data_IF_184805877095
#
_entry.id   IF_184805877095
#
_cell.length_a   1.000
_cell.length_b   1.000
_cell.length_c   1.000
_cell.angle_alpha   90.00
_cell.angle_beta   90.00
_cell.angle_gamma   90.00
#
_symmetry.space_group_name_H-M   'P 1'
#
loop_
_entity.id
_entity.type
_entity.pdbx_description
1 polymer ?
#
# COMPACT_ATOMS: atom_id res chain seq x y z
N UNK A 1 11.04 28.55 0.74
CA UNK A 1 10.56 27.49 0.51
C UNK A 1 9.80 27.30 1.83
N UNK A 2 8.28 27.92 1.71
CA UNK A 2 7.40 27.66 3.17
C UNK A 2 7.22 26.55 3.68
N UNK A 3 7.42 26.24 4.68
CA UNK A 3 6.77 24.96 5.94
C UNK A 3 5.93 24.98 5.93
N UNK A 4 5.28 24.14 4.58
CA UNK A 4 3.48 23.98 4.67
C UNK A 4 3.11 22.86 5.81
N UNK A 5 3.27 23.53 7.52
CA UNK A 5 2.98 22.96 8.02
C UNK A 5 1.46 22.41 8.24
N UNK A 6 1.16 21.62 8.04
CA UNK A 6 -0.31 20.91 8.31
C UNK A 6 -0.71 21.48 9.82
N UNK A 7 -1.42 22.52 10.24
CA UNK A 7 -1.73 22.49 11.06
C UNK A 7 -3.13 22.12 11.10
N UNK A 8 -3.56 21.31 12.17
CA UNK A 8 -5.33 21.55 12.78
C UNK A 8 -5.86 23.03 12.65
N UNK A 9 -6.80 23.22 12.35
CA UNK A 9 -7.33 24.10 12.43
C UNK A 9 -8.24 24.30 14.46
N UNK A 10 -8.19 25.20 14.93
CA UNK A 10 -8.76 25.24 16.69
C UNK A 10 -10.13 24.56 16.22
N UNK A 11 -10.65 24.07 15.13
CA UNK A 11 -11.99 23.79 14.73
C UNK A 11 -11.95 22.03 14.80
N UNK A 12 -10.60 21.90 15.18
CA UNK A 12 -10.38 19.92 14.60
C UNK A 12 -10.32 19.95 13.17
N UNK A 13 -10.46 20.33 12.34
CA UNK A 13 -10.88 20.09 10.77
C UNK A 13 -9.47 20.24 10.04
N UNK A 14 -8.84 18.85 9.79
CA UNK A 14 -7.96 19.21 9.07
C UNK A 14 -8.24 19.00 7.03
N UNK A 15 -8.69 20.02 6.83
CA UNK A 15 -8.90 20.12 5.33
C UNK A 15 -8.21 18.99 4.52
N UNK A 16 -6.99 19.07 4.30
CA UNK A 16 -6.03 17.98 3.80
C UNK A 16 -6.36 16.46 4.23
N UNK A 17 -7.45 16.36 5.01
CA UNK A 17 -8.05 14.59 5.26
C UNK A 17 -8.83 14.68 4.53
N UNK A 18 -9.30 15.12 3.10
CA UNK A 18 -9.74 14.75 1.68
C UNK A 18 -9.28 14.10 0.95
N UNK A 19 -9.82 13.23 0.70
CA UNK A 19 -9.66 11.79 -0.65
C UNK A 19 -9.42 12.26 -1.67
N UNK A 20 -8.61 13.22 -1.71
CA UNK A 20 -8.51 13.75 -3.61
C UNK A 20 -7.52 12.62 -4.11
N UNK A 21 -8.30 12.11 -5.52
CA UNK A 21 -7.28 11.43 -6.18
C UNK A 21 -6.63 10.36 -5.50
N UNK A 22 -6.92 9.55 -4.63
CA UNK A 22 -6.51 8.19 -3.90
C UNK A 22 -4.90 8.60 -3.17
N UNK A 23 -4.74 9.75 -2.80
CA UNK A 23 -3.34 9.92 -2.37
C UNK A 23 -3.52 10.23 -1.27
N UNK A 24 -4.79 10.49 -0.34
CA UNK A 24 -4.75 10.92 1.25
C UNK A 24 -4.31 10.01 2.21
N UNK A 25 -3.42 9.92 2.99
CA UNK A 25 -3.28 9.19 4.20
C UNK A 25 -3.34 10.57 5.00
N UNK A 26 -4.27 10.52 6.01
CA UNK A 26 -4.48 11.97 6.47
C UNK A 26 -3.69 12.30 7.69
N UNK A 27 -2.59 13.36 7.66
CA UNK A 27 -1.92 13.51 8.60
C UNK A 27 -2.68 14.13 9.96
N UNK A 28 -2.31 13.84 11.21
CA UNK A 28 -3.06 14.42 12.10
C UNK A 28 -1.16 15.18 12.92
N UNK A 29 -1.55 16.58 12.86
CA UNK A 29 -0.31 17.26 14.08
C UNK A 29 -1.25 17.55 15.14
N UNK A 30 -0.02 17.61 16.04
CA UNK A 30 -0.35 17.88 17.22
C UNK A 30 -0.02 19.57 17.70
N UNK A 31 -1.12 19.87 18.68
CA UNK A 31 -0.11 22.15 18.83
C UNK A 31 1.17 22.10 19.44
N UNK A 32 2.29 21.16 19.63
CA UNK A 32 3.61 20.60 19.90
C UNK A 32 4.36 20.39 18.70
N UNK A 33 3.56 20.05 17.25
CA UNK A 33 4.09 19.27 16.22
C UNK A 33 3.38 18.42 15.69
N UNK A 34 3.57 18.41 14.54
CA UNK A 34 3.22 17.68 13.57
C UNK A 34 3.51 16.22 13.88
N UNK A 35 2.53 14.86 13.98
CA UNK A 35 3.20 13.91 13.65
C UNK A 35 4.18 13.83 12.72
N UNK A 36 4.82 14.72 12.56
CA UNK A 36 6.49 14.77 11.64
C UNK A 36 6.53 13.74 11.07
N UNK A 37 6.90 13.35 9.94
CA UNK A 37 7.49 12.02 9.43
C UNK A 37 8.62 11.85 10.39
N UNK A 38 8.50 10.97 11.55
CA UNK A 38 9.54 10.96 12.25
C UNK A 38 10.73 10.87 11.78
N UNK A 39 12.10 10.32 12.31
CA UNK A 39 13.01 9.45 12.44
C UNK A 39 13.04 8.13 11.72
N UNK A 40 12.44 7.57 12.58
CA UNK A 40 12.32 6.00 12.26
C UNK A 40 11.23 5.74 11.54
N UNK A 41 11.20 5.01 10.17
CA UNK A 41 9.96 4.10 10.02
C UNK A 41 10.60 2.95 9.70
N UNK A 42 8.88 2.26 9.54
CA UNK A 42 9.21 0.75 9.85
C UNK A 42 8.18 0.09 8.67
N UNK A 43 8.39 -0.41 7.34
CA UNK A 43 7.90 -1.12 6.12
C UNK A 43 7.63 -2.52 6.07
N UNK A 44 6.68 -3.08 5.68
CA UNK A 44 6.21 -4.43 5.38
C UNK A 44 5.24 -4.21 4.85
N UNK A 45 5.23 -5.63 3.81
CA UNK A 45 4.08 -6.09 2.52
C UNK A 45 2.77 -7.67 3.60
N UNK A 46 2.11 -7.01 3.50
CA UNK A 46 0.90 -7.97 3.53
C UNK A 46 0.48 -8.12 2.36
N UNK A 47 0.04 -9.72 1.94
CA UNK A 47 -0.74 -10.04 0.88
C UNK A 47 -2.16 -10.40 1.36
N UNK A 48 -3.02 -9.35 0.82
CA UNK A 48 -4.42 -9.44 1.26
C UNK A 48 -4.75 -10.01 -0.58
N UNK A 49 -6.11 -10.86 0.10
CA UNK A 49 -6.25 -11.48 -1.06
C UNK A 49 -7.44 -10.64 -2.23
N UNK A 50 -7.40 -10.41 -3.20
CA UNK A 50 -8.73 -9.87 -4.40
C UNK A 50 -9.74 -10.53 -4.16
N UNK A 51 -11.07 -9.33 -4.31
CA UNK A 51 -11.81 -9.61 -4.32
C UNK A 51 -12.21 -10.21 -5.82
N UNK A 52 -11.61 -11.85 -6.32
CA UNK A 52 -11.67 -11.78 -7.42
C UNK A 52 -11.37 -13.83 -7.53
N UNK A 53 -12.43 -14.00 -7.69
CA UNK A 53 -11.95 -15.82 -7.55
C UNK A 53 -11.14 -16.51 -8.43
N UNK A 54 -10.44 -17.59 -8.69
CA UNK A 54 -9.53 -17.87 -9.62
C UNK A 54 -10.62 -18.29 -10.76
N UNK A 55 -11.80 -18.65 -11.04
CA UNK A 55 -12.77 -18.24 -11.99
C UNK A 55 -12.86 -16.79 -12.98
N UNK A 56 -12.77 -15.95 -12.14
CA UNK A 56 -12.15 -14.82 -12.94
C UNK A 56 -11.33 -14.60 -14.15
N UNK A 57 -10.55 -15.69 -13.76
CA UNK A 57 -8.73 -15.19 -14.53
C UNK A 57 -9.33 -15.75 -15.92
N UNK A 58 -9.06 -14.60 -16.76
CA UNK A 58 -9.42 -15.50 -18.35
C UNK A 58 -8.55 -15.27 -19.22
N UNK A 59 -8.40 -15.83 -20.36
CA UNK A 59 -7.45 -15.94 -21.24
C UNK A 59 -7.25 -14.52 -22.25
N UNK A 60 -6.36 -13.87 -22.75
CA UNK A 60 -6.84 -12.94 -23.20
C UNK A 60 -7.30 -12.52 -24.42
N UNK A 61 -8.19 -13.88 -25.74
CA UNK A 61 -8.73 -13.84 -26.27
C UNK A 61 -10.60 -13.98 -25.36
N UNK A 62 -10.61 -14.72 -24.70
CA UNK A 62 -11.98 -14.37 -24.17
C UNK A 62 -12.36 -13.60 -23.47
N UNK A 63 -11.45 -12.36 -23.19
CA UNK A 63 -11.54 -10.89 -22.72
C UNK A 63 -11.65 -10.00 -23.65
N UNK A 64 -11.32 -10.54 -25.10
CA UNK A 64 -11.26 -9.56 -25.79
C UNK A 64 -12.76 -9.65 -26.55
N UNK A 65 -13.05 -10.87 -26.38
CA UNK A 65 -14.58 -11.74 -26.79
C UNK A 65 -15.77 -10.53 -26.20
N UNK A 66 -15.30 -10.66 -24.73
CA UNK A 66 -16.41 -10.17 -23.46
C UNK A 66 -15.95 -8.71 -24.02
N UNK A 67 -14.89 -7.71 -24.39
CA UNK A 67 -15.15 -6.47 -24.56
C UNK A 67 -16.10 -6.22 -25.41
N UNK A 68 -15.43 -7.19 -26.55
CA UNK A 68 -16.70 -6.64 -27.87
C UNK A 68 -18.09 -6.69 -27.22
N UNK A 69 -18.56 -7.66 -26.52
CA UNK A 69 -20.39 -7.71 -26.20
C UNK A 69 -20.30 -6.59 -25.33
N UNK A 70 -19.31 -6.28 -24.29
CA UNK A 70 -19.70 -5.39 -23.52
C UNK A 70 -19.99 -3.83 -24.41
N UNK A 71 -19.01 -3.84 -25.49
CA UNK A 71 -18.93 -2.34 -25.76
C UNK A 71 -20.71 -2.76 -26.69
N UNK A 72 -21.16 -3.72 -27.45
CA UNK A 72 -22.21 -4.21 -28.25
C UNK A 72 -23.24 -3.44 -27.35
N UNK A 73 -23.56 -4.18 -26.21
CA UNK A 73 -24.09 -3.65 -25.11
C UNK A 73 -24.87 -2.33 -24.24
N UNK A 74 -23.24 -1.91 -24.13
CA UNK A 74 -23.46 -0.30 -24.25
C UNK A 74 -23.81 0.72 -25.05
N UNK A 75 -23.60 0.35 -26.39
CA UNK A 75 -24.40 0.85 -27.26
C UNK A 75 -25.94 0.35 -27.52
N UNK A 76 -26.41 -0.37 -27.40
CA UNK A 76 -27.63 -1.11 -27.57
C UNK A 76 -28.51 -0.08 -26.57
N UNK A 77 -27.62 -0.19 -25.13
CA UNK A 77 -28.77 0.80 -24.14
C UNK A 77 -28.11 2.42 -24.03
N UNK A 78 -27.62 2.79 -25.14
CA UNK A 78 -27.63 4.34 -25.41
C UNK A 78 -28.89 4.16 -26.49
N UNK A 79 -28.95 3.07 -27.40
CA UNK A 79 -30.19 3.54 -28.43
C UNK A 79 -31.38 3.70 -27.47
N UNK A 80 -31.98 2.66 -26.84
CA UNK A 80 -33.07 2.20 -25.81
C UNK A 80 -33.28 3.79 -25.30
N UNK A 81 -32.29 4.66 -24.93
CA UNK A 81 -32.90 5.76 -24.33
C UNK A 81 -34.09 6.62 -25.13
N UNK A 82 -33.88 6.46 -26.31
CA UNK A 82 -35.30 7.07 -26.59
C UNK A 82 -36.32 7.03 -26.61
N UNK A 83 -36.69 5.75 -26.64
CA UNK A 83 -38.06 5.10 -26.43
C UNK A 83 -38.97 4.91 -25.25
N UNK A 84 -38.60 5.03 -23.81
CA UNK A 84 -39.39 5.61 -22.93
C UNK A 84 -39.28 6.60 -21.64
N UNK A 85 -39.77 7.27 -21.66
CA UNK A 85 -39.58 8.57 -20.79
C UNK A 85 -40.10 8.65 -19.25
N UNK A 86 -40.55 7.02 -18.85
CA UNK A 86 -40.74 7.55 -17.65
C UNK A 86 -39.41 6.99 -15.99
N UNK A 87 -39.60 7.36 -15.37
CA UNK A 87 -38.83 8.04 -14.46
C UNK A 87 -38.38 6.55 -13.60
N UNK A 88 -39.27 5.38 -13.45
CA UNK A 88 -38.74 4.77 -13.16
C UNK A 88 -38.16 3.18 -13.82
N UNK A 89 -38.16 3.46 -15.13
CA UNK A 89 -37.29 3.16 -16.49
C UNK A 89 -36.05 3.45 -16.18
N UNK A 90 -36.02 5.09 -16.55
CA UNK A 90 -34.97 5.79 -16.23
C UNK A 90 -34.15 5.44 -15.71
N UNK A 91 -34.23 5.24 -14.07
CA UNK A 91 -33.42 4.59 -12.94
C UNK A 91 -32.42 3.36 -13.26
N UNK A 92 -33.38 2.59 -13.33
CA UNK A 92 -33.06 1.39 -13.88
C UNK A 92 -32.85 1.39 -15.16
N UNK A 93 -32.91 1.72 -16.36
CA UNK A 93 -31.85 1.80 -17.52
C UNK A 93 -30.45 2.50 -17.25
N UNK A 94 -30.34 4.15 -16.68
CA UNK A 94 -29.29 4.34 -15.80
C UNK A 94 -28.48 3.58 -15.03
N UNK A 95 -29.06 2.60 -14.49
CA UNK A 95 -28.24 1.78 -13.28
C UNK A 95 -27.35 0.22 -14.49
N UNK A 96 -28.40 -0.23 -15.44
CA UNK A 96 -27.85 -0.82 -16.49
C UNK A 96 -26.61 -0.20 -17.27
N UNK A 97 -27.00 0.78 -17.87
CA UNK A 97 -25.53 1.27 -18.30
C UNK A 97 -24.42 1.68 -17.63
N UNK A 98 -24.43 1.77 -16.63
CA UNK A 98 -23.28 2.50 -15.57
C UNK A 98 -23.01 0.86 -15.35
N UNK A 99 -23.39 0.31 -14.99
CA UNK A 99 -22.96 -1.18 -15.19
C UNK A 99 -22.20 -1.80 -16.23
N UNK A 100 -23.01 -1.48 -17.35
CA UNK A 100 -22.14 -2.13 -18.94
C UNK A 100 -21.17 -1.31 -18.85
N UNK A 101 -20.98 -0.06 -18.90
CA UNK A 101 -19.59 0.89 -19.11
C UNK A 101 -18.84 0.42 -17.80
N UNK A 102 -18.97 0.17 -16.41
CA UNK A 102 -18.07 -0.28 -15.60
C UNK A 102 -17.36 -1.69 -15.94
N UNK A 103 -17.82 -2.94 -16.86
CA UNK A 103 -17.82 -4.06 -17.07
C UNK A 103 -16.29 -3.83 -18.49
N UNK A 104 -17.46 -2.92 -19.45
CA UNK A 104 -16.32 -2.37 -20.31
C UNK A 104 -15.07 -1.98 -19.83
N UNK A 105 -14.87 -0.63 -19.20
CA UNK A 105 -13.64 -0.03 -18.03
C UNK A 105 -12.80 -1.37 -17.94
N UNK A 106 -13.36 -1.96 -16.96
CA UNK A 106 -12.76 -3.42 -16.29
C UNK A 106 -11.87 -4.43 -17.04
N UNK A 107 -12.37 -4.70 -18.58
CA UNK A 107 -11.83 -5.69 -19.44
C UNK A 107 -10.76 -4.27 -20.64
N UNK A 108 -11.09 -3.78 -20.36
CA UNK A 108 -10.13 -2.61 -20.89
C UNK A 108 -8.88 -2.41 -19.95
N UNK A 109 -8.73 -2.15 -18.79
CA UNK A 109 -7.61 -2.08 -17.83
C UNK A 109 -7.11 -3.28 -17.87
N UNK A 110 -7.86 -4.73 -17.89
CA UNK A 110 -7.18 -5.84 -17.50
C UNK A 110 -6.54 -6.21 -18.95
N UNK A 111 -7.07 -5.82 -20.40
CA UNK A 111 -6.06 -6.31 -21.66
C UNK A 111 -5.18 -5.02 -21.64
N UNK A 112 -4.99 -4.16 -21.10
CA UNK A 112 -4.10 -3.19 -21.07
C UNK A 112 -2.72 -3.66 -20.10
N UNK A 113 -2.98 -4.62 -19.72
CA UNK A 113 -2.05 -5.00 -18.57
C UNK A 113 -1.38 -6.49 -19.33
N UNK A 114 -1.99 -6.86 -20.68
CA UNK A 114 -1.26 -7.70 -21.34
C UNK A 114 -0.31 -7.88 -20.98
N UNK A 115 1.05 -6.71 -22.27
CA UNK A 115 1.94 -6.65 -22.40
C UNK A 115 3.02 -6.61 -21.02
N UNK A 116 2.66 -6.06 -19.89
CA UNK A 116 3.43 -6.51 -18.40
C UNK A 116 3.21 -7.51 -17.87
N UNK A 117 2.50 -8.39 -18.14
CA UNK A 117 2.67 -9.69 -17.69
C UNK A 117 3.09 -10.50 -18.55
N UNK A 118 3.09 -10.52 -19.98
CA UNK A 118 3.70 -11.06 -21.02
C UNK A 118 5.83 -11.19 -20.80
N UNK A 119 5.99 -9.62 -20.22
CA UNK A 119 7.28 -9.74 -19.76
C UNK A 119 7.82 -10.15 -18.97
N UNK A 120 7.19 -10.20 -17.93
CA UNK A 120 6.92 -10.71 -16.28
C UNK A 120 7.01 -12.36 -16.43
N UNK A 121 6.84 -13.43 -17.21
CA UNK A 121 6.64 -14.50 -17.38
C UNK A 121 7.62 -14.92 -18.68
N UNK A 122 9.03 -14.92 -17.81
CA UNK A 122 10.03 -15.38 -18.51
C UNK A 122 10.09 -17.00 -19.34
N UNK A 123 9.21 -17.67 -19.70
CA UNK A 123 8.71 -18.61 -20.61
C UNK A 123 7.32 -18.32 -21.11
N UNK A 124 7.48 -18.73 -22.42
CA UNK A 124 6.24 -18.35 -23.12
C UNK A 124 5.36 -19.07 -23.23
N UNK A 125 5.06 -20.20 -22.44
CA UNK A 125 4.40 -21.60 -22.44
C UNK A 125 2.95 -21.38 -21.56
N UNK A 126 2.65 -20.35 -20.95
CA UNK A 126 1.89 -19.82 -20.52
C UNK A 126 1.26 -18.83 -20.87
N UNK A 127 -0.02 -18.97 -21.53
CA UNK A 127 -1.00 -18.03 -21.86
C UNK A 127 -0.90 -17.03 -20.68
N UNK A 128 -1.27 -15.58 -21.01
CA UNK A 128 -1.11 -14.25 -19.54
C UNK A 128 -2.59 -14.59 -19.71
N UNK A 129 -2.95 -14.92 -18.13
CA UNK A 129 -4.38 -14.85 -17.46
C UNK A 129 -4.55 -13.76 -16.60
N UNK A 130 -5.86 -12.92 -16.86
CA UNK A 130 -5.82 -11.95 -16.26
C UNK A 130 -7.46 -11.63 -15.69
N UNK A 131 -7.61 -11.16 -14.74
CA UNK A 131 -9.00 -10.86 -13.68
C UNK A 131 -9.77 -9.91 -14.54
N UNK A 132 -11.11 -10.61 -14.92
CA UNK A 132 -12.30 -9.45 -15.52
C UNK A 132 -12.75 -8.57 -14.09
N UNK A 133 -12.92 -9.48 -13.08
CA UNK A 133 -13.55 -8.51 -11.92
C UNK A 133 -12.72 -7.94 -11.09
N UNK A 134 -11.13 -7.94 -11.27
CA UNK A 134 -9.95 -6.98 -10.49
C UNK A 134 -8.56 -6.63 -11.77
N UNK A 135 -8.85 -6.19 -12.36
CA UNK A 135 -7.94 -6.34 -13.74
C UNK A 135 -6.55 -6.03 -12.78
N UNK A 136 -6.49 -5.31 -11.53
CA UNK A 136 -4.93 -5.06 -10.76
C UNK A 136 -4.42 -6.21 -10.31
N UNK A 137 -5.44 -7.20 -9.90
CA UNK A 137 -4.93 -8.46 -8.89
C UNK A 137 -3.97 -9.10 -9.35
N UNK A 138 -2.79 -10.28 -9.24
CA UNK A 138 -2.43 -11.29 -9.87
C UNK A 138 -1.90 -12.24 -8.81
N UNK A 139 -2.00 -12.93 -9.23
CA UNK A 139 -2.07 -14.60 -8.66
C UNK A 139 -0.45 -14.69 -7.75
N UNK A 140 -0.59 -14.92 -6.64
CA UNK A 140 0.21 -14.50 -5.64
C UNK A 140 0.29 -15.90 -4.59
N UNK A 141 1.71 -15.87 -4.41
CA UNK A 141 1.81 -17.26 -3.20
C UNK A 141 1.42 -16.54 -1.53
N UNK A 142 -0.04 -16.96 -0.83
CA UNK A 142 -0.04 -16.37 0.20
C UNK A 142 0.34 -17.05 1.06
N UNK A 143 0.32 -16.71 3.02
CA UNK A 143 0.92 -17.19 3.73
C UNK A 143 0.79 -18.77 4.46
N UNK A 144 -0.27 -19.06 3.83
CA UNK A 144 -1.05 -20.49 3.90
C UNK A 144 -0.34 -21.69 3.02
N UNK A 145 0.45 -20.91 1.56
CA UNK A 145 1.00 -21.74 1.07
C UNK A 145 0.44 -21.72 -0.20
N UNK A 146 -0.80 -21.37 -0.45
CA UNK A 146 -1.50 -21.46 -1.46
C UNK A 146 -1.42 -20.30 -2.66
N UNK A 147 -1.99 -20.80 -3.71
CA UNK A 147 -1.84 -19.24 -4.46
C UNK A 147 -3.34 -19.06 -4.48
N UNK A 148 -3.62 -17.62 -4.50
CA UNK A 148 -4.08 -16.82 -5.08
C UNK A 148 -4.21 -15.58 -5.53
N UNK A 149 -5.78 -14.67 -5.99
CA UNK A 149 -5.61 -13.20 -6.68
C UNK A 149 -5.35 -12.46 -5.39
N UNK A 150 -4.35 -12.14 -5.30
CA UNK A 150 -3.98 -10.94 -4.29
C UNK A 150 -3.62 -9.33 -4.55
N UNK A 151 -3.38 -8.57 -3.79
CA UNK A 151 -2.66 -7.86 -3.95
C UNK A 151 -1.53 -7.71 -2.27
N UNK A 152 -0.25 -7.14 -2.91
CA UNK A 152 0.79 -6.91 -1.98
C UNK A 152 0.54 -5.59 -1.18
N UNK A 153 -0.19 -5.89 -0.26
CA UNK A 153 -0.53 -4.35 0.42
C UNK A 153 0.69 -3.97 1.40
N UNK A 154 1.37 -2.80 0.80
CA UNK A 154 3.00 -2.16 1.24
C UNK A 154 2.08 -1.17 2.35
N UNK A 155 2.82 -1.53 3.69
CA UNK A 155 2.70 -0.28 4.74
C UNK A 155 3.64 0.12 5.53
N UNK A 156 3.99 1.46 5.61
CA UNK A 156 4.82 2.04 6.16
C UNK A 156 4.41 2.84 7.09
N UNK A 157 5.00 2.50 8.02
CA UNK A 157 4.58 2.99 9.97
C UNK A 157 5.61 4.00 10.29
N UNK A 158 5.28 5.17 10.93
CA UNK A 158 6.34 5.73 11.68
C UNK A 158 6.57 4.91 12.90
N UNK A 159 7.96 4.06 13.85
CA UNK A 159 8.04 3.38 14.72
C UNK A 159 7.37 4.00 16.00
N UNK A 160 7.42 5.09 16.40
CA UNK A 160 7.38 6.10 17.58
C UNK A 160 5.52 6.20 18.29
N UNK A 161 4.76 6.42 16.89
CA UNK A 161 3.23 6.26 16.89
C UNK A 161 2.74 5.44 16.42
N UNK A 162 3.12 4.05 15.25
CA UNK A 162 2.56 3.79 14.64
C UNK A 162 1.66 3.99 13.85
N UNK A 163 1.56 5.68 13.25
CA UNK A 163 0.97 6.04 12.30
C UNK A 163 1.53 5.89 11.22
N UNK A 164 0.11 5.11 10.34
CA UNK A 164 0.89 4.76 8.76
C UNK A 164 1.22 6.06 8.34
N UNK A 165 2.00 6.16 7.70
CA UNK A 165 2.41 7.18 6.72
C UNK A 165 3.01 6.85 5.42
N UNK A 166 2.71 5.78 5.05
CA UNK A 166 3.19 5.42 3.34
C UNK A 166 2.32 4.28 3.51
N UNK A 167 1.60 4.06 2.39
CA UNK A 167 0.27 2.71 1.81
C UNK A 167 0.28 2.45 0.29
N UNK A 168 0.63 1.44 -0.19
CA UNK A 168 0.08 1.31 -1.31
C UNK A 168 -0.31 -0.23 -1.49
N UNK A 169 -0.79 -0.47 -2.33
CA UNK A 169 -1.29 -1.54 -3.26
C UNK A 169 -0.76 -2.31 -4.17
N UNK A 170 0.72 -2.83 -4.14
CA UNK A 170 1.40 -3.70 -5.13
C UNK A 170 0.93 -4.81 -5.69
N UNK A 171 1.15 -5.10 -7.00
CA UNK A 171 0.53 -6.19 -7.87
C UNK A 171 1.79 -7.02 -8.08
N UNK A 172 2.82 -6.87 -7.62
CA UNK A 172 3.78 -7.52 -7.45
C UNK A 172 4.12 -8.65 -5.97
N UNK A 173 4.20 -9.90 -6.15
CA UNK A 173 3.91 -10.46 -5.39
C UNK A 173 5.02 -10.86 -4.21
N UNK A 174 6.23 -9.80 -5.09
CA UNK A 174 7.65 -9.83 -3.99
C UNK A 174 7.73 -8.19 -3.13
N UNK A 175 8.16 -8.04 -2.37
CA UNK A 175 8.76 -6.93 -1.47
C UNK A 175 10.43 -6.62 -1.88
N UNK A 176 10.62 -7.05 -3.22
CA UNK A 176 11.51 -6.58 -3.67
C UNK A 176 11.25 -5.59 -4.88
N UNK A 177 12.15 -4.07 -5.12
CA UNK A 177 12.17 -3.11 -5.66
C UNK A 177 10.66 -2.17 -5.35
N UNK A 178 9.97 -2.45 -3.79
CA UNK A 178 8.73 -1.97 -3.39
C UNK A 178 9.60 -0.77 -1.99
N UNK A 179 10.88 -0.58 -1.82
CA UNK A 179 11.44 0.46 -1.18
C UNK A 179 11.30 1.69 -1.60
N UNK A 180 11.98 2.02 -3.34
CA UNK A 180 11.91 3.21 -3.68
C UNK A 180 10.52 3.90 -3.88
N UNK A 181 9.43 3.01 -4.57
CA UNK A 181 8.52 3.70 -4.72
C UNK A 181 7.90 4.12 -3.32
N UNK A 182 7.80 3.44 -2.07
CA UNK A 182 7.40 4.06 -1.46
C UNK A 182 8.29 5.26 -0.72
N UNK A 183 9.75 5.09 -1.04
CA UNK A 183 10.27 6.78 -0.48
C UNK A 183 10.17 7.91 -1.23
N UNK A 184 9.64 7.52 -2.44
CA UNK A 184 8.91 8.97 -3.64
C UNK A 184 7.68 9.33 -2.92
N UNK A 185 6.81 8.20 -2.72
CA UNK A 185 5.70 8.44 -1.90
C UNK A 185 5.57 9.27 -0.64
N UNK A 186 6.46 9.05 0.31
CA UNK A 186 6.32 9.99 1.35
C UNK A 186 6.95 10.99 1.06
N UNK A 187 8.51 11.18 0.37
CA UNK A 187 9.10 12.50 -0.22
C UNK A 187 7.62 13.50 -1.01
N UNK A 188 7.09 12.88 -1.71
CA UNK A 188 6.05 13.93 -2.71
C UNK A 188 4.93 13.75 -1.43
N UNK A 189 4.64 13.67 -0.47
CA UNK A 189 3.45 13.95 0.20
C UNK A 189 3.73 14.74 1.53
N UNK A 190 5.45 15.03 1.70
CA UNK A 190 5.88 15.20 3.12
C UNK A 190 7.20 16.32 2.71
N UNK A 191 7.82 16.39 1.27
CA UNK A 191 8.93 16.89 0.85
C UNK A 191 10.44 16.82 2.29
N UNK A 192 9.98 15.49 2.30
CA UNK A 192 11.06 15.37 3.41
C UNK A 192 11.20 13.54 3.34
N UNK A 193 12.28 12.73 3.62
CA UNK A 193 12.76 11.73 3.60
C UNK A 193 12.77 11.80 5.25
N UNK A 194 12.29 9.94 6.08
CA UNK A 194 12.79 9.88 7.22
C UNK A 194 14.44 9.42 7.40
N UNK A 195 14.82 9.67 8.69
CA UNK A 195 16.17 9.45 8.84
C UNK A 195 16.76 7.75 8.59
N UNK A 196 15.93 6.79 9.03
CA UNK A 196 16.30 5.61 9.30
C UNK A 196 14.69 4.88 8.61
N UNK A 197 15.08 3.63 7.82
CA UNK A 197 13.97 3.23 7.39
C UNK A 197 14.42 1.71 7.87
N UNK A 198 13.25 0.77 8.39
CA UNK A 198 13.20 -0.46 8.47
C UNK A 198 12.31 -1.48 7.69
N UNK A 199 13.16 -2.45 7.11
CA UNK A 199 12.80 -3.61 6.66
C UNK A 199 13.27 -4.55 6.55
N UNK A 200 12.06 -5.88 6.09
CA UNK A 200 13.21 -6.97 6.19
C UNK A 200 13.71 -7.49 5.18
N UNK A 201 14.01 -8.73 5.03
CA UNK A 201 15.33 -9.07 4.08
C UNK A 201 14.66 -9.12 2.46
N UNK A 202 13.71 -9.42 2.57
CA UNK A 202 12.79 -9.12 1.15
C UNK A 202 12.84 -8.00 0.08
N UNK A 203 13.79 -6.43 0.91
CA UNK A 203 13.52 -5.51 0.08
C UNK A 203 14.86 -4.98 0.10
N UNK A 204 15.78 -5.92 0.70
CA UNK A 204 17.67 -5.79 0.75
C UNK A 204 17.82 -5.80 -1.10
N UNK A 205 17.89 -5.23 -1.84
CA UNK A 205 18.42 -5.42 -2.84
C UNK A 205 19.51 -4.34 -2.90
N UNK A 206 20.64 -4.78 -3.52
CA UNK A 206 21.65 -3.60 -3.94
C UNK A 206 21.14 -2.77 -4.48
N UNK A 207 20.57 -2.70 -5.46
CA UNK A 207 20.23 -1.42 -6.10
C UNK A 207 18.92 -0.58 -5.05
N UNK A 208 18.35 -1.56 -4.38
CA UNK A 208 17.59 -0.55 -3.33
C UNK A 208 17.82 0.22 -2.25
N UNK A 209 19.32 -0.44 -1.84
CA UNK A 209 20.12 0.14 -1.00
C UNK A 209 20.82 1.23 -1.39
N UNK A 210 21.46 1.41 -3.06
CA UNK A 210 22.15 2.01 -3.43
C UNK A 210 20.98 3.46 -3.78
N UNK A 211 20.46 3.09 -4.30
CA UNK A 211 18.85 4.05 -4.69
C UNK A 211 18.89 4.99 -3.44
N UNK A 212 18.27 4.23 -2.24
CA UNK A 212 17.78 4.53 -1.02
C UNK A 212 19.35 5.40 -0.16
N UNK A 213 20.46 5.28 -0.07
CA UNK A 213 21.41 5.63 0.80
C UNK A 213 21.49 7.28 0.45
N UNK A 214 21.31 8.33 -0.34
CA UNK A 214 21.58 9.35 -0.61
C UNK A 214 20.70 10.47 0.72
N UNK A 215 19.12 9.22 0.77
CA UNK A 215 17.97 10.31 1.07
C UNK A 215 17.96 9.34 2.67
N UNK A 216 18.04 8.42 3.24
CA UNK A 216 17.67 7.84 4.37
C UNK A 216 18.61 6.32 4.19
N UNK A 217 18.78 5.87 5.81
CA UNK A 217 19.66 4.99 6.31
C UNK A 217 18.67 3.51 6.35
N UNK A 218 19.35 2.83 5.33
CA UNK A 218 18.70 1.47 5.57
C UNK A 218 18.76 0.35 6.35
N UNK A 219 17.60 -0.13 7.52
CA UNK A 219 18.21 -1.19 8.07
C UNK A 219 17.51 -2.43 7.55
N UNK A 220 17.95 -3.00 7.07
CA UNK A 220 17.38 -4.81 6.44
C UNK A 220 18.33 -5.90 7.37
N UNK A 221 18.09 -6.67 7.18
CA UNK A 221 18.84 -8.27 7.46
C UNK A 221 20.09 -8.45 6.17
N UNK A 222 21.11 -8.84 6.48
CA UNK A 222 21.90 -8.98 5.66
C UNK A 222 22.00 -10.56 5.60
N UNK A 223 21.84 -11.09 4.14
CA UNK A 223 21.29 -13.05 3.36
C UNK A 223 22.89 -13.12 3.89
N UNK A 224 22.34 -14.87 4.31
CA UNK A 224 23.80 -15.60 5.27
C UNK A 224 24.65 -15.62 4.15
N UNK A 225 25.96 -15.62 4.29
CA UNK A 225 27.03 -16.08 3.79
C UNK A 225 26.77 -17.24 2.81
N UNK A 226 27.38 -18.18 1.78
CA UNK A 226 27.41 -19.67 1.60
C UNK A 226 28.01 -20.08 2.17
N UNK A 227 29.53 -19.38 2.55
CA UNK A 227 30.13 -20.08 3.23
C UNK A 227 29.72 -20.23 4.59
N UNK A 228 29.75 -21.06 5.40
CA UNK A 228 29.45 -20.82 6.70
C UNK A 228 30.40 -19.88 7.66
N UNK A 229 32.15 -19.97 7.05
CA UNK A 229 33.18 -19.93 7.57
C UNK A 229 33.24 -18.26 7.50
N UNK A 230 32.42 -17.64 6.34
CA UNK A 230 32.65 -16.19 6.09
C UNK A 230 31.35 -15.01 6.28
N UNK A 231 32.20 -14.23 7.22
CA UNK A 231 31.30 -13.51 7.84
C UNK A 231 30.50 -12.34 6.82
N UNK A 232 28.98 -12.56 7.04
CA UNK A 232 28.01 -12.21 6.51
C UNK A 232 28.18 -10.28 6.03
N UNK A 233 28.71 -9.72 7.13
CA UNK A 233 28.92 -8.02 7.41
C UNK A 233 30.21 -8.10 6.62
N UNK A 234 31.06 -8.69 6.26
CA UNK A 234 32.00 -8.03 5.82
C UNK A 234 31.97 -7.25 4.99
N UNK A 235 32.50 -6.71 3.97
CA UNK A 235 32.61 -5.98 2.34
C UNK A 235 32.95 -6.96 1.80
N UNK A 236 32.43 -7.13 0.54
CA UNK A 236 32.35 -7.85 -0.41
C UNK A 236 33.33 -7.33 -1.89
N UNK A 237 34.18 -7.72 -2.32
CA UNK A 237 34.66 -7.90 -4.25
C UNK A 237 32.96 -6.98 -4.90
N UNK A 238 33.55 -6.02 -4.95
CA UNK A 238 32.16 -5.35 -5.89
C UNK A 238 30.59 -4.88 -5.08
N UNK A 239 30.94 -4.36 -3.90
CA UNK A 239 29.72 -3.61 -3.59
C UNK A 239 30.27 -2.32 -3.37
N UNK A 240 29.24 -1.94 -3.59
CA UNK A 240 29.29 -0.17 -4.22
C UNK A 240 29.37 0.37 -2.25
N UNK A 241 30.09 1.63 -1.68
CA UNK A 241 30.51 2.33 -0.85
C UNK A 241 29.29 1.92 -0.35
N UNK A 242 27.50 2.23 -0.79
CA UNK A 242 26.38 1.68 -0.05
C UNK A 242 26.08 0.81 0.60
N UNK A 243 26.47 -0.28 -0.45
CA UNK A 243 26.21 -1.81 0.04
C UNK A 243 27.13 -2.06 0.90
N UNK A 244 28.05 -1.61 1.31
CA UNK A 244 29.13 -2.05 2.25
C UNK A 244 28.74 -1.52 3.60
N UNK A 245 28.75 0.03 3.34
CA UNK A 245 28.00 0.54 4.33
C UNK A 245 26.78 -0.34 5.48
N UNK A 246 26.07 -0.50 4.08
CA UNK A 246 24.85 -1.46 4.92
C UNK A 246 25.09 -2.37 5.51
N UNK A 247 25.82 -3.29 4.82
CA UNK A 247 26.75 -4.61 5.65
C UNK A 247 27.26 -4.50 6.74
N UNK A 248 28.01 -3.61 7.51
CA UNK A 248 29.28 -3.22 8.46
C UNK A 248 28.17 -2.96 9.31
N UNK A 249 27.11 -1.60 9.06
CA UNK A 249 26.48 -1.07 10.25
C UNK A 249 25.63 -2.49 10.57
N UNK A 250 24.81 -2.93 9.05
CA UNK A 250 24.19 -4.61 10.43
C UNK A 250 25.37 -5.31 11.80
N UNK A 251 26.51 -5.13 11.30
CA UNK A 251 26.91 -6.14 12.54
C UNK A 251 26.85 -5.45 13.93
N UNK A 252 26.73 -4.38 13.85
CA UNK A 252 26.48 -3.38 15.13
C UNK A 252 25.48 -3.96 15.82
N UNK A 253 25.66 -3.38 17.52
CA UNK A 253 24.38 -3.96 18.49
C UNK A 253 23.44 -3.03 18.25
N UNK A 254 23.63 -1.72 17.61
CA UNK A 254 22.49 -0.37 17.79
C UNK A 254 21.55 -0.87 16.46
N UNK A 255 22.03 -1.55 15.36
CA UNK A 255 21.24 -1.83 14.30
C UNK A 255 20.80 -3.26 14.97
N UNK A 256 20.59 -4.16 15.72
CA UNK A 256 20.27 -4.75 16.47
C UNK A 256 19.27 -4.45 17.39
N UNK A 257 19.01 -3.15 17.73
CA UNK A 257 18.35 -2.56 18.86
C UNK A 257 17.12 -2.42 17.89
N UNK A 258 17.77 -1.81 16.73
CA UNK A 258 16.89 -0.54 16.05
C UNK A 258 15.48 -1.71 15.30
N UNK A 259 16.22 -2.82 14.78
CA UNK A 259 15.82 -4.05 13.95
C UNK A 259 14.75 -4.59 14.88
N UNK A 260 14.55 -4.76 16.37
CA UNK A 260 13.29 -5.24 16.79
C UNK A 260 12.57 -4.06 16.64
N UNK A 261 12.68 -2.97 16.78
CA UNK A 261 11.37 -1.80 16.31
C UNK A 261 10.83 -2.35 15.48
N UNK A 262 11.33 -2.96 13.95
CA UNK A 262 10.64 -3.18 13.12
C UNK A 262 9.38 -4.39 13.14
N UNK A 263 10.12 -5.10 13.66
CA UNK A 263 9.08 -6.08 14.04
C UNK A 263 7.79 -5.79 15.19
N UNK A 264 8.10 -5.18 16.18
CA UNK A 264 7.30 -4.51 16.85
C UNK A 264 6.06 -3.60 16.36
N UNK A 265 6.62 -2.57 15.31
CA UNK A 265 5.67 -1.73 14.75
C UNK A 265 5.08 -3.03 13.41
N UNK A 266 5.33 -3.36 12.36
CA UNK A 266 5.08 -3.75 11.18
C UNK A 266 4.30 -5.06 11.56
N UNK A 267 4.41 -5.89 12.99
CA UNK A 267 3.34 -7.02 13.55
C UNK A 267 2.18 -6.25 13.59
N UNK A 268 2.43 -5.58 14.78
CA UNK A 268 1.74 -4.74 15.49
C UNK A 268 0.27 -4.22 14.33
N UNK A 269 0.69 -3.31 13.66
CA UNK A 269 0.08 -2.32 12.01
C UNK A 269 -0.91 -3.23 11.58
N UNK A 270 -0.50 -4.49 10.92
CA UNK A 270 -0.63 -5.34 10.27
C UNK A 270 -1.94 -6.30 11.11
N UNK A 271 -1.08 -6.88 12.31
CA UNK A 271 -2.26 -7.83 13.16
C UNK A 271 -3.98 -6.50 13.44
N UNK A 272 -3.37 -5.49 13.74
CA UNK A 272 -4.65 -4.14 13.67
C UNK A 272 -5.25 -4.39 12.31
N UNK A 273 -5.02 -4.51 11.52
CA UNK A 273 -4.92 -4.49 9.89
C UNK A 273 -5.87 -5.62 9.75
N UNK A 274 -5.28 -6.78 10.03
CA UNK A 274 -6.20 -8.23 10.04
C UNK A 274 -7.69 -8.06 10.79
N UNK A 275 -6.79 -7.83 12.33
CA UNK A 275 -8.24 -7.91 13.33
C UNK A 275 -9.43 -7.10 12.47
N UNK A 276 -8.95 -6.19 11.92
CA UNK A 276 -10.41 -4.95 11.72
C UNK A 276 -11.12 -5.25 10.25
N UNK A 277 -10.56 -6.75 9.79
CA UNK A 277 -11.30 -6.67 8.90
C UNK A 277 -10.36 -6.55 7.25
N UNK A 278 -9.14 -6.30 7.19
CA UNK A 278 -8.47 -6.40 5.98
C UNK A 278 -8.06 -7.44 5.39
N UNK A 279 -8.81 -8.48 5.18
CA UNK A 279 -8.66 -9.53 4.62
C UNK A 279 -8.80 -9.89 2.60
N UNK A 280 -9.44 -8.86 2.50
CA UNK A 280 -9.50 -8.92 1.10
C UNK A 280 -10.05 -7.36 0.77
N UNK A 281 -9.45 -7.31 -0.58
CA UNK A 281 -9.30 -6.14 -1.32
C UNK A 281 -9.63 -6.00 -2.49
N UNK A 282 -11.55 -5.14 -2.66
CA UNK A 282 -12.25 -5.56 -3.77
C UNK A 282 -11.48 -3.97 -4.91
N UNK A 283 -11.10 -2.93 -3.98
CA UNK A 283 -9.76 -1.80 -4.87
C UNK A 283 -9.59 -1.10 -3.83
N UNK A 284 -8.17 -0.62 -4.36
CA UNK A 284 -7.09 -0.08 -3.70
C UNK A 284 -7.55 0.79 -2.51
N UNK A 285 -8.71 1.72 -2.41
CA UNK A 285 -9.50 2.63 -1.33
C UNK A 285 -9.40 2.27 -0.44
N UNK A 286 -10.19 0.69 -0.58
CA UNK A 286 -10.15 -0.07 0.49
C UNK A 286 -8.75 0.25 1.62
N UNK A 287 -7.92 -0.22 1.07
CA UNK A 287 -6.80 0.00 1.85
C UNK A 287 -6.28 1.35 2.59
N UNK A 288 -6.92 2.52 1.29
CA UNK A 288 -6.76 3.77 1.88
C UNK A 288 -7.41 4.12 3.06
N UNK A 289 -9.03 3.50 3.08
CA UNK A 289 -10.08 3.90 3.87
C UNK A 289 -9.29 3.06 5.56
N UNK A 290 -8.56 2.20 5.23
CA UNK A 290 -8.17 1.02 6.08
C UNK A 290 -7.10 2.14 6.49
N UNK A 291 -6.14 2.65 5.89
CA UNK A 291 -5.26 4.01 6.87
C UNK A 291 -5.94 4.82 7.67
N UNK A 292 -6.37 5.26 6.69
CA UNK A 292 -7.18 6.55 7.77
C UNK A 292 -7.83 6.22 8.77
N UNK A 293 -8.57 4.76 8.67
CA UNK A 293 -9.41 4.31 10.22
C UNK A 293 -8.08 4.57 11.26
N UNK A 294 -7.27 3.13 10.98
CA UNK A 294 -6.02 3.43 11.72
C UNK A 294 -5.76 4.60 12.42
N UNK A 295 -5.04 5.59 11.62
CA UNK A 295 -4.43 6.58 11.87
C UNK A 295 -5.41 7.54 12.60
N UNK A 296 -6.68 7.70 12.62
CA UNK A 296 -7.85 7.84 13.41
C UNK A 296 -7.66 7.76 15.05
N UNK A 297 -8.02 6.16 14.51
CA UNK A 297 -7.76 5.89 15.69
C UNK A 297 -6.48 5.52 16.79
N UNK A 298 -5.34 6.01 15.89
CA UNK A 298 -4.07 6.14 16.52
C UNK A 298 -4.09 7.41 17.15
N UNK A 299 -4.80 8.40 16.45
CA UNK A 299 -4.75 9.66 17.44
C UNK A 299 -5.70 9.78 18.20
N UNK A 300 -6.73 9.20 18.57
CA UNK A 300 -7.75 9.14 19.56
C UNK A 300 -6.79 8.93 20.54
N UNK A 301 -5.96 7.70 20.73
CA UNK A 301 -5.31 6.98 21.40
C UNK A 301 -3.68 7.85 22.27
N UNK A 302 -3.35 8.74 21.19
CA UNK A 302 -2.02 9.92 21.60
C UNK A 302 -2.59 11.16 21.68
N UNK A 303 -3.78 11.87 21.17
CA UNK A 303 -3.51 12.93 21.22
C UNK A 303 -5.29 13.11 21.35
N UNK A 304 -6.21 12.64 22.00
CA UNK A 304 -8.39 12.79 22.26
C UNK A 304 -8.11 14.13 22.23
N UNK A 305 -7.22 14.89 22.90
CA UNK A 305 -7.90 16.51 22.68
C UNK A 305 -8.01 16.85 21.09
N UNK A 306 -6.92 16.31 20.44
CA UNK A 306 -7.31 17.09 18.87
C UNK A 306 -8.64 16.74 17.91
N UNK A 307 -9.34 15.60 18.42
CA UNK A 307 -10.96 15.53 18.56
C UNK A 307 -11.94 15.88 19.21
N UNK A 308 -11.39 16.57 19.77
CA UNK A 308 -12.42 17.39 20.87
C UNK A 308 -12.94 16.01 21.74
N UNK A 309 -12.08 15.14 21.89
CA UNK A 309 -12.19 14.42 23.46
C UNK A 309 -11.24 14.90 24.62
N UNK A 310 -12.02 15.40 25.39
CA UNK A 310 -10.83 15.92 26.77
C UNK A 310 -10.71 16.88 27.37
N UNK A 311 -12.04 17.93 28.04
CA UNK A 311 -12.32 18.90 28.03
C UNK A 311 -11.87 18.28 30.21
N UNK A 312 -11.21 17.60 30.45
CA UNK A 312 -11.17 17.14 31.43
C UNK A 312 -9.21 17.15 31.69
N UNK A 313 -8.90 17.73 32.71
CA UNK A 313 -7.64 17.73 33.41
C UNK A 313 -6.56 16.83 33.16
N UNK A 314 -5.31 17.42 32.51
CA UNK A 314 -4.67 15.59 32.23
C UNK A 314 -4.52 15.09 34.15
N UNK A 315 -4.79 13.78 34.02
CA UNK A 315 -4.91 13.17 34.56
C UNK A 315 -5.84 11.63 35.08
N UNK A 316 -7.05 11.90 34.65
CA UNK A 316 -8.06 10.90 34.57
C UNK A 316 -8.39 9.96 33.60
N UNK A 317 -8.37 8.64 33.85
CA UNK A 317 -8.54 7.57 33.23
C UNK A 317 -9.99 8.00 32.64
N UNK A 318 -10.15 7.94 31.34
CA UNK A 318 -11.77 7.80 30.62
C UNK A 318 -12.39 5.97 31.12
N UNK A 319 -13.29 6.34 32.08
CA UNK A 319 -14.13 5.42 32.46
C UNK A 319 -15.04 5.11 30.83
N UNK A 320 -14.54 3.95 30.31
CA UNK A 320 -15.66 3.54 29.28
C UNK A 320 -16.63 3.17 29.67
N UNK A 321 -18.27 3.71 29.52
CA UNK A 321 -19.46 3.41 29.86
C UNK A 321 -19.62 2.54 28.64
#
# INVERSE_FOLDING_TARGET
MSDETYQLDRRGANEHATLRSGRAVGLFTTSEGVVSLKRVVAQDGVRVRASAGAAAFRRQATLEDWLQEARTQVEALKGQVEEDPSAVSRRRRAARERAARERQERLERALARVPEIKAKQGKPREEARLSSTAPQATVMKMGDGGFRPAYNAQVTADTASQVIVGVEAATIGTDSGQLTPMREQLEGRYGKHPEEWLVDGGYATHEQIEQAAPHTTVYAPVPKARDPEADPHARKAGDSEAVAAWRERRATEEARAISTERAATAESVNALARQRGLTHLRVRCVLLLHALAHNLMRTVALAPQLLGYGGGAPGQPVRAT
#
